data_IF_164498990202
#
_entry.id   IF_164498990202
#
_cell.length_a   1.000
_cell.length_b   1.000
_cell.length_c   1.000
_cell.angle_alpha   90.00
_cell.angle_beta   90.00
_cell.angle_gamma   90.00
#
_symmetry.space_group_name_H-M   'P 1'
#
loop_
_entity.id
_entity.type
_entity.pdbx_description
1 polymer ?
#
# COMPACT_ATOMS: atom_id res chain seq x y z
N UNK A 1 8.95 -13.74 8.84
CA UNK A 1 9.68 -14.12 7.55
C UNK A 1 8.75 -13.44 6.22
N UNK A 2 9.24 -12.83 4.93
CA UNK A 2 8.64 -12.76 4.38
C UNK A 2 8.40 -14.14 3.33
N UNK A 3 7.23 -13.71 2.77
CA UNK A 3 6.37 -14.89 1.65
C UNK A 3 5.81 -13.89 0.94
N UNK A 4 6.02 -15.05 -0.57
CA UNK A 4 5.22 -14.58 -1.94
C UNK A 4 3.56 -14.27 -1.78
N UNK A 5 3.01 -13.17 -1.99
CA UNK A 5 1.73 -13.04 -2.58
C UNK A 5 1.26 -13.99 -3.46
N UNK A 6 1.07 -15.05 -3.32
CA UNK A 6 0.33 -15.60 -4.42
C UNK A 6 -1.38 -15.20 -4.98
N UNK A 7 -1.44 -13.95 -6.41
CA UNK A 7 -2.05 -13.24 -6.53
C UNK A 7 -3.40 -14.60 -7.34
N UNK A 8 -3.35 -15.95 -7.57
CA UNK A 8 -4.23 -16.92 -8.34
C UNK A 8 -4.72 -17.87 -6.95
N UNK A 9 -4.22 -17.53 -5.96
CA UNK A 9 -5.02 -18.03 -4.40
C UNK A 9 -4.94 -17.29 -3.83
N UNK A 10 -5.48 -16.56 -3.87
CA UNK A 10 -6.04 -15.16 -2.51
C UNK A 10 -5.53 -15.48 -1.13
N UNK A 11 -5.14 -15.20 0.06
CA UNK A 11 -5.30 -15.79 0.82
C UNK A 11 -5.25 -14.64 1.95
N UNK A 12 -5.65 -14.79 3.44
CA UNK A 12 -6.02 -13.93 3.88
C UNK A 12 -4.82 -13.41 5.43
N UNK A 13 -3.99 -14.90 5.18
CA UNK A 13 -3.21 -15.23 5.96
C UNK A 13 -2.15 -13.38 6.18
N UNK A 14 -1.76 -12.75 7.14
CA UNK A 14 -1.07 -11.72 7.67
C UNK A 14 -2.07 -10.37 7.82
N UNK A 15 -3.73 -10.62 7.54
CA UNK A 15 -4.39 -9.96 7.40
C UNK A 15 -5.87 -9.65 8.23
N UNK A 16 -5.71 -11.32 9.13
CA UNK A 16 -7.31 -11.78 9.35
C UNK A 16 -7.89 -10.94 10.29
N UNK A 17 -7.06 -9.95 11.69
CA UNK A 17 -7.88 -8.96 11.88
C UNK A 17 -8.70 -7.88 11.82
N UNK A 18 -8.59 -7.81 10.28
CA UNK A 18 -8.95 -6.73 9.19
C UNK A 18 -10.65 -7.21 9.34
N UNK A 19 -11.12 -5.98 9.65
CA UNK A 19 -12.91 -6.22 9.50
C UNK A 19 -13.12 -6.29 7.75
N UNK A 20 -12.45 -6.10 7.31
CA UNK A 20 -12.26 -6.10 5.76
C UNK A 20 -11.28 -7.17 5.31
N UNK A 21 -10.99 -8.11 6.02
CA UNK A 21 -9.81 -9.30 5.42
C UNK A 21 -9.94 -9.93 4.11
N UNK A 22 -10.79 -10.09 3.84
CA UNK A 22 -10.80 -11.00 2.47
C UNK A 22 -10.68 -9.86 1.20
N UNK A 23 -11.12 -8.35 1.41
CA UNK A 23 -11.18 -7.60 0.68
C UNK A 23 -10.07 -6.72 0.08
N UNK A 24 -9.02 -6.68 1.75
CA UNK A 24 -7.46 -6.40 1.97
C UNK A 24 -6.65 -7.44 0.97
N UNK A 25 -7.15 -8.90 1.45
CA UNK A 25 -6.39 -9.72 0.67
C UNK A 25 -6.93 -9.93 -0.99
N UNK A 26 -7.47 -9.35 -1.11
CA UNK A 26 -7.80 -9.01 -2.81
C UNK A 26 -6.98 -7.79 -3.51
N UNK A 27 -7.11 -6.88 -2.15
CA UNK A 27 -5.92 -5.23 -2.81
C UNK A 27 -4.54 -6.00 -2.60
N UNK A 28 -4.36 -6.92 -2.16
CA UNK A 28 -2.89 -7.17 -2.12
C UNK A 28 -2.52 -7.94 -2.96
N UNK A 29 -3.54 -8.81 -3.24
CA UNK A 29 -3.03 -9.53 -4.50
C UNK A 29 -3.29 -8.89 -5.76
N UNK A 30 -4.45 -8.03 -6.09
CA UNK A 30 -4.31 -7.23 -6.85
C UNK A 30 -2.85 -6.25 -7.47
N UNK A 31 -2.30 -5.85 -6.37
CA UNK A 31 -1.03 -5.10 -6.50
C UNK A 31 0.39 -6.19 -6.88
N UNK A 32 0.51 -7.25 -6.28
CA UNK A 32 1.44 -8.67 -6.50
C UNK A 32 1.21 -9.22 -7.98
N UNK A 33 -0.44 -8.91 -8.91
CA UNK A 33 -0.56 -9.45 -10.11
C UNK A 33 0.24 -7.76 -11.10
N UNK A 34 -0.39 -6.97 -10.69
CA UNK A 34 0.33 -5.71 -11.15
C UNK A 34 1.48 -5.70 -11.29
N UNK A 35 2.49 -5.90 -11.14
CA UNK A 35 3.76 -6.18 -10.51
C UNK A 35 4.29 -7.55 -10.73
N UNK A 36 3.98 -8.20 -11.34
CA UNK A 36 4.29 -9.36 -12.30
C UNK A 36 4.06 -8.97 -13.45
N UNK A 37 2.77 -8.70 -13.57
CA UNK A 37 2.68 -8.34 -15.44
C UNK A 37 3.36 -7.49 -16.01
N UNK A 38 3.70 -6.29 -15.03
CA UNK A 38 4.38 -5.15 -15.85
C UNK A 38 5.71 -5.16 -15.40
N UNK A 39 6.03 -5.87 -14.56
CA UNK A 39 7.88 -5.88 -14.53
C UNK A 39 8.57 -6.84 -14.44
N UNK A 40 7.55 -8.38 -14.67
CA UNK A 40 7.86 -9.65 -13.57
C UNK A 40 8.67 -9.65 -13.03
N UNK A 41 8.30 -8.39 -11.58
CA UNK A 41 8.51 -8.84 -10.46
C UNK A 41 7.82 -9.52 -9.16
N UNK A 42 8.38 -10.47 -8.42
CA UNK A 42 8.06 -10.91 -7.59
C UNK A 42 7.79 -10.42 -6.25
N UNK A 43 6.00 -9.90 -5.72
CA UNK A 43 5.77 -9.64 -4.59
C UNK A 43 5.70 -9.94 -3.56
N UNK A 44 6.30 -9.26 -2.47
CA UNK A 44 7.14 -10.49 -1.22
C UNK A 44 6.67 -9.73 0.10
N UNK A 45 5.79 -9.38 1.07
CA UNK A 45 5.40 -9.22 1.99
C UNK A 45 5.28 -9.89 3.37
N UNK A 46 5.95 -8.91 4.52
CA UNK A 46 6.26 -9.40 5.92
C UNK A 46 5.82 -9.10 6.52
N UNK A 47 5.44 -9.55 7.80
CA UNK A 47 4.62 -8.77 8.94
C UNK A 47 5.40 -7.26 9.17
N UNK A 48 4.64 -6.16 9.82
CA UNK A 48 4.93 -5.62 9.83
C UNK A 48 5.93 -5.18 10.93
N UNK A 49 5.89 -5.80 12.37
CA UNK A 49 7.06 -5.71 13.22
C UNK A 49 7.81 -6.27 13.11
N UNK A 50 7.83 -6.52 11.50
CA UNK A 50 9.78 -7.30 11.23
C UNK A 50 10.23 -6.65 10.55
N UNK A 51 9.60 -5.56 10.02
CA UNK A 51 10.28 -4.63 8.83
C UNK A 51 10.13 -2.99 9.00
N UNK A 52 10.27 -2.80 10.77
CA UNK A 52 9.15 -1.27 11.23
C UNK A 52 10.07 -0.15 10.62
N UNK A 53 11.16 -0.34 9.74
CA UNK A 53 11.58 0.82 9.30
C UNK A 53 11.36 1.00 7.45
N UNK A 54 10.34 0.17 7.03
CA UNK A 54 9.70 0.52 5.98
C UNK A 54 8.56 1.61 6.59
N UNK A 55 7.63 0.97 7.42
CA UNK A 55 6.55 1.69 8.41
C UNK A 55 6.96 3.20 8.69
N UNK A 56 8.08 2.99 9.33
CA UNK A 56 8.97 4.16 9.80
C UNK A 56 8.88 5.24 8.73
N UNK A 57 9.43 4.88 7.74
CA UNK A 57 9.94 5.76 6.47
C UNK A 57 8.10 6.09 5.72
N UNK A 58 7.64 5.00 5.76
CA UNK A 58 6.24 5.55 5.05
C UNK A 58 5.44 6.80 5.92
N UNK A 59 5.25 6.30 7.11
CA UNK A 59 4.89 7.10 8.39
C UNK A 59 5.67 8.76 8.08
N UNK A 60 7.43 9.16 8.31
CA UNK A 60 7.58 9.88 7.95
C UNK A 60 7.54 10.98 6.88
N UNK A 61 7.01 10.25 5.54
CA UNK A 61 6.87 11.15 4.00
C UNK A 61 5.45 11.03 4.58
N UNK A 62 4.85 10.46 5.09
CA UNK A 62 3.25 11.23 5.16
C UNK A 62 2.92 12.32 6.49
N UNK A 63 3.43 12.58 7.46
CA UNK A 63 3.83 13.50 8.10
C UNK A 63 4.71 14.36 7.82
N UNK A 64 5.30 14.28 7.18
CA UNK A 64 6.72 15.56 7.06
C UNK A 64 5.46 16.23 5.21
N UNK A 65 4.63 15.83 4.63
CA UNK A 65 4.55 16.19 3.60
C UNK A 65 3.24 16.45 3.82
N UNK A 66 2.07 15.84 4.44
CA UNK A 66 0.83 16.79 4.57
C UNK A 66 0.21 16.31 6.32
N UNK A 67 1.53 16.21 7.37
CA UNK A 67 0.67 15.76 8.50
C UNK A 67 -0.15 15.00 8.65
N UNK A 68 -0.09 14.01 8.31
CA UNK A 68 -1.01 12.84 8.15
C UNK A 68 -0.09 11.89 9.22
N UNK A 69 -0.57 11.14 10.01
CA UNK A 69 -0.85 10.06 10.77
C UNK A 69 -1.31 9.04 10.82
N UNK A 70 -1.60 8.33 10.20
CA UNK A 70 -2.24 6.72 9.75
C UNK A 70 -2.86 6.31 11.79
N UNK A 71 -3.98 6.40 12.02
CA UNK A 71 -3.97 5.46 13.43
C UNK A 71 -4.48 4.18 13.51
N UNK A 72 -4.71 3.57 12.22
CA UNK A 72 -4.73 2.12 12.30
C UNK A 72 -3.44 1.03 12.02
N UNK A 73 -3.17 -0.06 12.52
CA UNK A 73 -1.96 -0.88 13.01
C UNK A 73 -1.56 -1.38 11.38
N UNK A 74 -0.37 -1.39 11.30
CA UNK A 74 0.13 -2.18 10.06
C UNK A 74 0.15 -3.09 10.31
N UNK A 75 -0.41 -3.73 9.57
CA UNK A 75 -0.27 -5.25 9.47
C UNK A 75 1.23 -6.39 8.67
N UNK A 76 1.27 -5.72 7.33
CA UNK A 76 2.21 -6.13 6.95
C UNK A 76 2.97 -4.79 5.71
N UNK A 77 4.07 -5.25 5.48
CA UNK A 77 4.87 -4.04 4.76
C UNK A 77 5.85 -4.53 3.49
N UNK A 78 6.00 -4.12 2.61
CA UNK A 78 7.49 -4.31 1.71
C UNK A 78 8.02 -3.13 1.48
N UNK A 79 9.51 -3.55 0.97
CA UNK A 79 10.33 -2.26 -0.23
C UNK A 79 11.00 -3.41 -1.01
N UNK A 80 11.11 -2.55 -1.93
CA UNK A 80 12.04 -3.22 -3.21
C UNK A 80 12.18 -1.84 -4.56
N UNK A 81 13.38 -2.64 -5.05
CA UNK A 81 13.40 -1.68 -6.22
C UNK A 81 13.14 -2.29 -7.87
N UNK A 82 12.06 -2.13 -8.50
CA UNK A 82 11.83 -2.20 -9.48
C UNK A 82 12.07 -1.23 -10.93
N UNK A 83 12.32 -1.24 -11.81
CA UNK A 83 12.75 -0.41 -13.15
C UNK A 83 12.97 1.38 -12.75
N UNK A 84 13.78 1.16 -12.05
CA UNK A 84 14.52 2.51 -11.56
C UNK A 84 13.38 2.92 -10.20
N UNK A 85 12.76 2.68 -9.65
CA UNK A 85 12.20 2.94 -8.55
C UNK A 85 12.21 2.31 -7.27
N UNK A 86 11.98 3.14 -6.25
CA UNK A 86 12.24 2.61 -5.22
C UNK A 86 10.92 1.98 -4.18
N UNK A 87 10.45 1.08 -4.35
CA UNK A 87 8.43 1.09 -3.93
C UNK A 87 9.05 0.30 -2.27
N UNK A 88 8.18 0.89 -1.53
CA UNK A 88 7.18 0.72 -0.14
C UNK A 88 5.70 0.70 -0.35
N UNK A 89 5.06 -0.34 0.64
CA UNK A 89 4.00 -0.97 0.99
C UNK A 89 3.72 -1.26 2.29
N UNK A 90 2.92 -0.33 2.69
CA UNK A 90 2.09 -1.09 4.06
C UNK A 90 0.54 -1.02 4.18
N UNK A 91 0.18 -2.00 4.52
CA UNK A 91 -1.27 -2.76 4.62
C UNK A 91 -1.82 -2.28 6.17
N UNK A 92 -2.84 -1.67 6.29
CA UNK A 92 -2.87 -1.15 7.70
C UNK A 92 -4.62 -2.37 8.20
N UNK A 93 -4.75 -2.24 9.03
CA UNK A 93 -6.10 -3.35 9.23
C UNK A 93 -7.32 -3.00 9.29
N UNK A 94 -7.19 -1.66 8.87
CA UNK A 94 -8.87 -0.68 8.39
C UNK A 94 -9.40 -1.35 6.86
N UNK A 95 -8.07 -2.01 6.24
CA UNK A 95 -8.24 -2.23 5.07
C UNK A 95 -7.53 -1.33 3.78
N UNK A 96 -6.78 -0.17 4.50
CA UNK A 96 -5.81 1.03 3.60
C UNK A 96 -4.71 0.21 3.34
N UNK A 97 -4.40 0.42 1.92
CA UNK A 97 -3.30 0.34 1.29
C UNK A 97 -2.31 1.49 0.99
N UNK A 98 -1.39 1.92 1.55
CA UNK A 98 -0.44 2.75 1.17
C UNK A 98 1.11 2.38 0.43
N UNK A 99 1.21 3.22 -0.80
CA UNK A 99 1.87 3.11 -1.57
C UNK A 99 3.17 4.07 -1.69
N UNK A 100 4.67 3.99 -1.41
CA UNK A 100 5.26 4.99 -2.27
C UNK A 100 6.06 4.57 -3.54
N UNK A 101 5.96 5.46 -4.23
CA UNK A 101 6.74 5.33 -5.93
C UNK A 101 7.82 6.09 -5.10
N UNK A 102 9.04 5.93 -5.55
CA UNK A 102 10.34 6.88 -5.60
C UNK A 102 11.28 6.65 -6.38
N UNK A 103 11.18 7.30 -7.13
CA UNK A 103 12.13 7.54 -8.76
C UNK A 103 13.48 7.48 -8.08
N UNK A 104 15.06 6.62 -8.20
CA UNK A 104 15.80 6.83 -8.09
C UNK A 104 16.46 7.94 -8.56
N UNK A 105 16.29 8.45 -9.80
CA UNK A 105 16.86 9.48 -10.65
C UNK A 105 16.48 10.84 -10.12
N UNK A 106 17.42 11.60 -10.15
CA UNK A 106 17.52 13.03 -9.70
C UNK A 106 15.71 13.36 -10.52
N UNK A 107 15.02 14.53 -10.25
CA UNK A 107 13.89 15.06 -10.38
C UNK A 107 12.83 14.26 -10.90
N UNK A 108 13.14 12.97 -10.41
CA UNK A 108 12.18 11.46 -11.12
C UNK A 108 10.51 11.88 -9.91
N UNK A 109 9.90 11.01 -10.49
CA UNK A 109 8.37 11.12 -10.19
C UNK A 109 8.51 10.42 -9.10
N UNK A 110 8.00 11.49 -7.69
CA UNK A 110 7.66 10.97 -6.43
C UNK A 110 6.51 10.99 -6.13
N UNK A 111 6.13 9.73 -5.40
CA UNK A 111 4.26 9.92 -5.07
C UNK A 111 4.01 9.02 -3.57
N UNK A 112 2.77 9.57 -3.18
CA UNK A 112 2.79 8.20 -2.25
C UNK A 112 1.12 8.05 -2.50
N UNK A 113 0.74 7.12 -2.66
CA UNK A 113 -0.76 6.23 -3.18
C UNK A 113 -1.52 5.78 -2.01
N UNK A 114 -2.66 6.08 -1.96
CA UNK A 114 -3.72 5.38 -1.26
C UNK A 114 -5.26 4.57 -1.89
N UNK A 115 -5.02 3.44 -1.31
CA UNK A 115 -5.79 2.52 -2.05
C UNK A 115 -7.05 2.02 -0.75
N UNK A 116 -8.38 2.20 -0.77
CA UNK A 116 -8.81 1.71 0.26
C UNK A 116 -9.28 0.48 -0.38
N UNK A 117 -9.75 -0.59 0.46
CA UNK A 117 -10.26 -1.84 -0.03
C UNK A 117 -11.65 -2.02 0.01
N UNK A 118 -12.57 -2.62 -0.45
CA UNK A 118 -14.15 -2.74 -0.47
C UNK A 118 -14.58 -2.83 0.58
N UNK A 119 -15.78 -2.04 1.25
CA UNK A 119 -16.20 -2.31 2.37
C UNK A 119 -15.66 -1.23 3.40
N UNK A 120 -14.73 -1.22 3.24
CA UNK A 120 -14.34 -0.20 4.34
C UNK A 120 -14.50 1.64 4.54
N UNK A 121 -14.60 2.32 5.64
CA UNK A 121 -14.61 3.70 5.55
C UNK A 121 -13.51 4.51 5.07
N UNK A 122 -13.61 5.80 4.62
CA UNK A 122 -12.60 6.69 4.28
C UNK A 122 -11.84 6.46 6.09
N UNK A 123 -10.49 6.71 6.26
CA UNK A 123 -10.13 6.93 7.36
C UNK A 123 -10.26 8.78 7.70
N UNK A 124 -10.84 9.17 8.81
CA UNK A 124 -10.93 10.21 9.49
C UNK A 124 -9.60 11.13 8.81
N UNK A 125 -8.29 10.83 9.23
CA UNK A 125 -7.43 11.19 8.74
C UNK A 125 -6.84 11.94 7.42
N UNK A 126 -7.74 11.03 6.32
CA UNK A 126 -8.07 11.42 5.13
C UNK A 126 -8.78 11.79 4.25
N UNK A 127 -10.59 11.99 4.99
CA UNK A 127 -11.43 12.10 5.24
C UNK A 127 -11.93 13.23 4.00
N UNK A 128 -11.45 14.00 4.37
CA UNK A 128 -11.54 15.62 4.08
C UNK A 128 -10.16 16.28 3.29
N UNK A 129 -9.49 15.48 3.10
CA UNK A 129 -8.23 15.96 2.30
C UNK A 129 -8.21 14.86 1.43
N UNK A 130 -9.03 14.00 1.03
CA UNK A 130 -8.47 13.86 -0.62
C UNK A 130 -9.69 13.36 -1.44
N UNK A 131 -9.89 13.08 -2.29
CA UNK A 131 -10.69 12.45 -3.44
C UNK A 131 -10.62 11.20 -4.22
N UNK A 132 -11.69 10.35 -3.27
CA UNK A 132 -11.14 8.78 -3.86
C UNK A 132 -12.02 8.61 -4.95
N UNK A 133 -11.53 8.30 -6.41
CA UNK A 133 -11.85 7.75 -7.27
C UNK A 133 -12.41 5.82 -6.99
N UNK A 134 -12.83 5.65 -7.68
CA UNK A 134 -14.00 4.17 -7.63
C UNK A 134 -13.19 3.27 -9.09
N UNK A 135 -12.50 2.39 -9.39
CA UNK A 135 -12.10 1.21 -9.84
C UNK A 135 -12.98 -0.10 -9.23
N UNK A 136 -13.59 -0.68 -10.55
CA UNK A 136 -13.24 -2.41 -10.21
C UNK A 136 -12.70 -3.36 -10.60
N UNK A 137 -12.05 -3.97 -9.50
CA UNK A 137 -11.10 -5.38 -9.50
C UNK A 137 -12.01 -6.74 -9.23
N UNK A 138 -11.32 -7.58 -9.97
CA UNK A 138 -11.90 -8.79 -10.12
C UNK A 138 -11.30 -9.49 -9.11
N UNK A 139 -10.46 -9.00 -8.04
CA UNK A 139 -9.15 -9.88 -7.04
C UNK A 139 -10.22 -9.25 -6.06
N UNK A 140 -10.17 -7.71 -5.67
CA UNK A 140 -10.22 -6.50 -4.94
C UNK A 140 -11.64 -5.89 -4.53
N UNK A 141 -12.57 -6.47 -5.54
CA UNK A 141 -14.22 -5.54 -5.58
C UNK A 141 -14.09 -4.08 -6.01
N UNK A 142 -14.72 -3.16 -5.03
CA UNK A 142 -14.38 -1.82 -5.46
C UNK A 142 -13.32 -0.97 -4.22
N UNK A 143 -11.86 -1.04 -5.68
CA UNK A 143 -10.85 -0.40 -4.83
C UNK A 143 -10.99 1.12 -5.08
N UNK A 144 -10.90 2.01 -4.28
CA UNK A 144 -11.51 3.29 -4.24
C UNK A 144 -9.63 4.07 -4.16
N UNK A 145 -9.35 4.72 -4.88
CA UNK A 145 -7.63 5.48 -5.00
C UNK A 145 -8.02 6.86 -4.85
N UNK A 146 -6.29 7.69 -3.98
CA UNK A 146 -6.06 8.85 -3.97
C UNK A 146 -4.40 8.53 -4.29
N UNK A 147 -4.12 9.86 -4.34
CA UNK A 147 -2.58 10.35 -4.52
C UNK A 147 -2.17 11.74 -4.32
N UNK A 148 -0.93 11.76 -3.79
CA UNK A 148 -0.22 13.33 -3.67
C UNK A 148 1.28 12.88 -4.44
N UNK A 149 1.45 14.16 -4.41
CA UNK A 149 2.99 14.03 -5.38
C UNK A 149 4.37 14.69 -3.76
N UNK A 150 5.03 13.91 -3.79
CA UNK A 150 6.17 14.41 -2.69
C UNK A 150 6.94 15.06 -3.17
N UNK A 151 7.62 15.83 -2.34
CA UNK A 151 7.72 17.16 -2.47
C UNK A 151 9.26 17.30 -1.97
N UNK A 152 9.70 16.84 -0.48
CA UNK A 152 10.83 16.63 -0.23
C UNK A 152 11.73 15.79 -0.61
N UNK A 153 12.55 15.07 0.18
CA UNK A 153 13.60 13.91 0.05
C UNK A 153 13.83 12.89 1.01
N UNK A 154 13.62 11.96 0.93
CA UNK A 154 13.58 10.29 2.27
C UNK A 154 14.29 9.24 1.45
#
# INVERSE_FOLDING_TARGET
MPYIVDFEKVSTVGLESSPVAEALAGLRANEARYYRNKYDHVFKVSPASEVPEVVDRVGRILRDERDIVIGSLPLEATAFEVDGLRMAYVFYESGLSINVMYSIDDGGKRAVGFKLADGMDIPEELESRFKFARQKSKLAGVIRGSYFVIKGEY
#
